data_IF_815676148746
#
_entry.id   IF_815676148746
#
_cell.length_a   1.000
_cell.length_b   1.000
_cell.length_c   1.000
_cell.angle_alpha   90.00
_cell.angle_beta   90.00
_cell.angle_gamma   90.00
#
_symmetry.space_group_name_H-M   'P 1'
#
loop_
_entity.id
_entity.type
_entity.pdbx_description
1 polymer ?
#
# COMPACT_ATOMS: atom_id res chain seq x y z
N UNK A 1 -27.81 -9.75 -0.98
CA UNK A 1 -27.26 -9.48 -1.96
C UNK A 1 -25.74 -9.31 -1.83
N UNK A 2 -25.02 -9.62 -3.42
CA UNK A 2 -23.46 -9.57 -3.40
C UNK A 2 -23.16 -7.82 -3.82
N UNK A 3 -22.02 -7.93 -3.14
CA UNK A 3 -21.23 -6.18 -3.14
C UNK A 3 -21.18 -6.12 -4.65
N UNK A 4 -21.53 -4.55 -5.37
CA UNK A 4 -21.08 -4.16 -6.26
C UNK A 4 -19.72 -4.07 -7.05
N UNK A 5 -19.70 -4.03 -8.19
CA UNK A 5 -18.26 -3.88 -8.91
C UNK A 5 -17.45 -2.33 -8.21
N UNK A 6 -18.00 -1.58 -8.16
CA UNK A 6 -17.34 -0.93 -7.26
C UNK A 6 -17.17 -0.56 -5.71
N UNK A 7 -17.93 -1.38 -4.92
CA UNK A 7 -17.75 -1.93 -4.30
C UNK A 7 -16.51 -2.73 -3.74
N UNK A 8 -15.94 -3.85 -4.78
CA UNK A 8 -15.32 -4.87 -5.01
C UNK A 8 -14.15 -4.04 -4.92
N UNK A 9 -14.13 -3.28 -6.15
CA UNK A 9 -12.75 -2.22 -6.59
C UNK A 9 -12.34 -1.25 -5.18
N UNK A 10 -13.08 -0.62 -4.84
CA UNK A 10 -13.17 0.02 -3.88
C UNK A 10 -11.99 -0.52 -2.12
N UNK A 11 -12.14 -1.77 -1.99
CA UNK A 11 -12.00 -2.58 -0.70
C UNK A 11 -10.26 -2.84 -1.27
N UNK A 12 -10.43 -3.24 -2.88
CA UNK A 12 -8.98 -3.30 -3.46
C UNK A 12 -8.29 -2.42 -3.22
N UNK A 13 -8.72 -1.32 -3.44
CA UNK A 13 -7.66 0.10 -3.50
C UNK A 13 -7.56 0.19 -1.85
N UNK A 14 -8.15 0.03 -0.82
CA UNK A 14 -8.42 0.85 0.81
C UNK A 14 -7.28 -0.85 1.31
N UNK A 15 -7.40 -1.90 0.78
CA UNK A 15 -6.64 -2.49 1.92
C UNK A 15 -5.25 -2.87 0.80
N UNK A 16 -4.96 -2.29 -0.70
CA UNK A 16 -3.71 -2.35 -1.17
C UNK A 16 -2.85 -0.78 -0.79
N UNK A 17 -3.23 0.15 -0.33
CA UNK A 17 -2.85 1.43 0.56
C UNK A 17 -2.43 0.81 1.88
N UNK A 18 -2.92 0.27 2.73
CA UNK A 18 -2.79 -0.24 3.75
C UNK A 18 -1.87 -1.09 3.95
N UNK A 19 -1.83 -2.59 2.78
CA UNK A 19 -0.41 -2.89 2.90
C UNK A 19 0.81 -2.02 2.51
N UNK A 20 0.80 -1.52 1.42
CA UNK A 20 1.68 -0.60 1.38
C UNK A 20 2.23 0.31 2.40
N UNK A 21 1.36 0.92 3.04
CA UNK A 21 1.52 2.05 4.79
C UNK A 21 2.53 0.59 5.88
N UNK A 22 1.57 -0.52 5.40
CA UNK A 22 2.47 -1.49 6.55
C UNK A 22 3.78 -1.52 6.15
N UNK A 23 4.28 -1.95 5.11
CA UNK A 23 5.44 -2.17 4.70
C UNK A 23 6.99 -0.85 4.86
N UNK A 24 6.22 1.00 5.01
CA UNK A 24 6.89 1.71 5.33
C UNK A 24 6.77 1.54 6.80
N UNK A 25 6.04 1.37 7.58
CA UNK A 25 6.08 1.33 9.12
C UNK A 25 7.26 0.19 9.30
N UNK A 26 7.35 -1.03 8.45
CA UNK A 26 8.68 -1.75 8.55
C UNK A 26 9.56 -1.76 8.22
N UNK A 27 9.69 -1.04 6.85
CA UNK A 27 11.15 -0.37 7.20
C UNK A 27 11.91 0.54 8.07
N UNK A 28 11.01 1.76 8.51
CA UNK A 28 10.95 2.51 9.79
C UNK A 28 11.35 1.53 10.95
N UNK A 29 10.68 0.67 11.18
CA UNK A 29 11.27 -0.22 12.31
C UNK A 29 12.63 -0.79 11.61
N UNK A 30 12.93 -1.54 10.67
CA UNK A 30 14.44 -2.11 10.60
C UNK A 30 15.61 -1.37 10.36
N UNK A 31 14.91 0.22 10.10
CA UNK A 31 15.87 1.25 10.36
C UNK A 31 16.43 1.62 11.46
N UNK A 32 15.54 1.62 12.03
CA UNK A 32 15.75 1.82 13.89
C UNK A 32 16.65 0.91 14.46
N UNK A 33 16.08 -1.06 13.95
CA UNK A 33 16.87 -1.53 14.66
C UNK A 33 18.31 -1.45 13.74
N UNK A 34 18.16 -1.27 12.82
CA UNK A 34 20.05 -1.13 12.25
C UNK A 34 20.92 0.01 13.04
N UNK A 35 19.90 1.01 13.16
CA UNK A 35 20.56 2.57 14.04
C UNK A 35 21.36 1.73 15.09
N UNK A 36 20.27 1.12 16.02
CA UNK A 36 20.42 0.47 17.19
C UNK A 36 21.39 -0.63 17.00
N UNK A 37 22.05 -1.27 16.42
CA UNK A 37 23.23 -2.43 16.30
C UNK A 37 24.44 -1.75 15.88
N UNK A 38 23.85 -0.17 14.94
CA UNK A 38 25.26 0.10 14.76
C UNK A 38 25.66 0.93 15.60
N UNK A 39 25.17 1.40 16.81
CA UNK A 39 25.21 2.41 17.78
C UNK A 39 26.20 1.36 19.36
N UNK A 40 25.65 0.28 18.84
CA UNK A 40 26.24 -0.74 20.39
C UNK A 40 27.18 -2.02 19.49
N UNK A 41 27.70 -1.61 18.62
CA UNK A 41 28.73 -2.78 17.47
C UNK A 41 29.49 -3.43 18.46
N UNK A 42 29.18 -3.74 19.47
CA UNK A 42 29.75 -4.74 20.26
C UNK A 42 29.42 -6.24 20.65
N UNK A 43 29.95 -7.07 20.03
CA UNK A 43 29.49 -8.91 19.85
C UNK A 43 29.67 -9.66 19.26
N UNK A 44 30.18 -11.17 19.64
CA UNK A 44 30.75 -11.71 18.61
C UNK A 44 29.56 -11.92 17.23
N UNK A 45 28.56 -11.62 17.35
CA UNK A 45 27.35 -11.71 16.62
C UNK A 45 26.90 -10.49 16.08
N UNK A 46 27.29 -9.19 16.30
CA UNK A 46 26.94 -7.73 15.56
C UNK A 46 27.01 -7.97 14.19
N UNK A 47 28.40 -8.34 14.11
CA UNK A 47 27.60 -8.47 11.66
C UNK A 47 26.77 -9.58 11.46
N UNK A 48 26.54 -10.37 11.61
CA UNK A 48 25.86 -11.20 11.86
C UNK A 48 24.46 -10.77 12.06
N UNK A 49 24.01 -10.05 13.10
CA UNK A 49 22.76 -9.27 12.95
C UNK A 49 22.47 -8.23 12.13
N UNK A 50 23.71 -7.55 11.96
CA UNK A 50 23.36 -6.04 11.57
C UNK A 50 23.35 -6.77 9.77
N UNK A 51 24.06 -7.85 9.32
CA UNK A 51 23.90 -8.16 8.03
C UNK A 51 22.38 -8.78 7.67
N UNK A 52 21.80 -9.45 8.70
CA UNK A 52 20.35 -10.39 8.41
C UNK A 52 19.14 -9.05 8.63
N UNK A 53 19.20 -7.80 9.53
CA UNK A 53 18.68 -6.96 9.12
C UNK A 53 18.59 -5.79 8.57
N UNK A 54 19.56 -5.67 7.23
CA UNK A 54 20.18 -5.20 6.15
C UNK A 54 19.53 -5.53 4.99
N UNK A 55 20.10 -7.19 5.26
CA UNK A 55 19.03 -8.35 4.43
C UNK A 55 17.75 -7.92 4.25
N UNK A 56 16.93 -7.97 5.73
CA UNK A 56 15.36 -8.03 5.72
C UNK A 56 14.91 -6.56 5.15
N UNK A 57 15.55 -5.23 5.83
CA UNK A 57 15.38 -4.20 5.46
C UNK A 57 15.41 -4.04 3.30
N UNK A 58 16.50 -4.68 2.55
CA UNK A 58 16.15 -4.96 1.19
C UNK A 58 15.10 -5.85 0.29
N UNK A 59 14.77 -6.72 1.55
CA UNK A 59 13.76 -7.55 0.90
C UNK A 59 12.54 -6.78 1.22
N UNK A 60 12.51 -5.73 2.33
CA UNK A 60 10.76 -4.82 1.92
C UNK A 60 11.11 -4.02 0.87
N UNK A 61 12.11 -3.54 0.62
CA UNK A 61 12.26 -2.57 -0.20
C UNK A 61 12.10 -2.82 -2.00
N UNK A 62 11.93 -4.45 -1.62
CA UNK A 62 12.01 -5.42 -3.21
C UNK A 62 10.64 -5.65 -3.57
N UNK A 63 9.84 -5.31 -2.23
CA UNK A 63 8.30 -5.85 -2.19
C UNK A 63 7.49 -4.41 -3.17
N UNK A 64 7.79 -3.47 -2.64
CA UNK A 64 7.09 -2.01 -2.62
C UNK A 64 6.52 -1.75 -3.81
N UNK A 65 7.67 -1.60 -4.93
CA UNK A 65 7.61 -1.43 -6.32
C UNK A 65 6.40 -2.40 -7.03
N UNK A 66 6.35 -3.57 -6.54
CA UNK A 66 5.19 -4.46 -7.33
C UNK A 66 3.64 -4.10 -6.28
N UNK A 67 3.49 -3.42 -4.84
CA UNK A 67 2.68 -2.74 -4.23
C UNK A 67 2.51 -1.51 -4.84
N UNK A 68 3.31 -0.50 -5.41
CA UNK A 68 2.65 0.52 -5.92
C UNK A 68 2.14 0.60 -7.23
N UNK A 69 2.51 -0.40 -8.14
CA UNK A 69 2.45 -1.21 -9.47
C UNK A 69 0.79 -1.81 -9.39
N UNK A 70 0.50 -2.56 -8.17
CA UNK A 70 -0.58 -2.75 -7.81
C UNK A 70 -1.70 -2.02 -7.33
N UNK A 71 -1.15 -0.78 -6.81
CA UNK A 71 -2.04 0.16 -6.36
C UNK A 71 -2.27 0.88 -7.78
N UNK A 72 -1.40 1.52 -8.59
CA UNK A 72 -1.55 1.89 -9.73
C UNK A 72 -3.23 1.42 -10.66
N UNK A 73 -2.41 -0.05 -10.61
CA UNK A 73 -3.80 -0.63 -10.98
C UNK A 73 -4.62 -0.80 -10.43
N UNK A 74 -4.93 -0.90 -9.19
CA UNK A 74 -6.55 -1.02 -8.69
C UNK A 74 -7.14 0.43 -8.84
N UNK A 75 -6.30 1.61 -9.13
CA UNK A 75 -6.99 2.78 -8.98
C UNK A 75 -7.58 3.21 -10.32
N UNK A 76 -6.74 2.67 -11.37
CA UNK A 76 -7.52 2.74 -12.58
C UNK A 76 -8.58 2.10 -12.96
N UNK A 77 -8.51 0.50 -12.23
CA UNK A 77 -9.81 -0.63 -12.51
C UNK A 77 -10.98 0.68 -11.48
N UNK A 78 -10.83 1.20 -9.91
CA UNK A 78 -12.00 1.57 -9.54
C UNK A 78 -12.13 2.93 -10.54
N UNK A 79 -11.64 4.05 -11.34
CA UNK A 79 -11.93 4.98 -12.07
C UNK A 79 -12.58 4.57 -13.04
N UNK A 80 -12.51 3.31 -13.79
CA UNK A 80 -13.00 2.73 -15.05
C UNK A 80 -14.42 2.01 -14.76
N UNK A 81 -14.82 1.76 -13.56
CA UNK A 81 -15.58 1.35 -12.64
C UNK A 81 -17.05 2.46 -12.66
N UNK A 82 -15.86 3.43 -11.93
CA UNK A 82 -16.76 4.41 -11.62
C UNK A 82 -17.31 5.24 -13.27
N UNK A 83 -17.04 5.25 -14.26
CA UNK A 83 -16.96 5.62 -15.62
C UNK A 83 -18.16 5.18 -16.09
N UNK A 84 -18.19 3.49 -16.05
CA UNK A 84 -19.36 2.87 -16.68
C UNK A 84 -20.23 2.89 -15.62
N UNK A 85 -20.51 2.78 -14.66
CA UNK A 85 -21.88 3.05 -13.51
C UNK A 85 -22.20 4.62 -14.05
N UNK A 86 -21.80 5.25 -14.62
CA UNK A 86 -22.40 6.33 -14.94
C UNK A 86 -22.96 6.44 -16.11
N UNK A 87 -22.80 5.60 -16.92
CA UNK A 87 -22.66 5.73 -18.46
C UNK A 87 -24.16 4.27 -18.63
N UNK A 88 -24.40 3.91 -17.61
CA UNK A 88 -25.55 3.32 -17.56
C UNK A 88 -26.55 3.38 -16.36
N UNK A 89 -27.98 2.70 -16.23
CA UNK A 89 -28.68 2.48 -15.22
C UNK A 89 -28.10 2.19 -13.61
N UNK A 90 -26.33 2.62 -13.72
CA UNK A 90 -26.24 2.50 -12.03
C UNK A 90 -26.94 2.24 -10.86
N UNK A 91 -26.93 1.51 -10.43
CA UNK A 91 -27.89 1.36 -9.35
C UNK A 91 -27.15 1.64 -7.97
N UNK A 92 -25.76 1.93 -8.20
CA UNK A 92 -24.86 2.77 -7.22
C UNK A 92 -25.21 3.66 -6.62
N UNK A 93 -25.24 3.68 -4.74
CA UNK A 93 -25.97 5.07 -4.03
C UNK A 93 -24.59 5.56 -4.11
N UNK A 94 -25.10 6.79 -3.43
CA UNK A 94 -24.12 7.40 -3.09
C UNK A 94 -23.35 7.67 -2.34
N UNK A 95 -23.67 6.79 -1.47
CA UNK A 95 -22.52 6.72 -0.50
C UNK A 95 -21.25 5.58 -1.04
N UNK A 96 -21.41 4.49 -2.04
CA UNK A 96 -20.79 3.80 -2.81
C UNK A 96 -19.83 4.47 -3.41
N UNK A 97 -20.54 5.81 -4.23
CA UNK A 97 -19.78 6.46 -4.85
C UNK A 97 -18.65 7.29 -4.10
N UNK A 98 -19.20 7.78 -3.18
CA UNK A 98 -18.72 8.85 -2.33
C UNK A 98 -17.50 8.23 -1.54
N UNK A 99 -17.67 6.77 -0.98
CA UNK A 99 -16.09 5.49 -0.69
C UNK A 99 -15.08 5.61 -1.64
N UNK A 100 -15.56 5.31 -3.09
CA UNK A 100 -14.86 5.02 -4.31
C UNK A 100 -13.96 6.32 -4.50
N UNK A 101 -14.64 7.13 -4.44
CA UNK A 101 -13.89 8.75 -5.02
C UNK A 101 -12.72 9.28 -4.07
N UNK A 102 -13.30 8.42 -2.64
CA UNK A 102 -12.71 8.81 -1.14
C UNK A 102 -11.14 7.71 -0.99
N UNK A 103 -11.69 6.69 -1.49
CA UNK A 103 -10.50 5.69 -1.78
C UNK A 103 -9.75 5.66 -3.40
N UNK A 104 -10.32 6.60 -4.16
CA UNK A 104 -8.84 6.87 -5.55
C UNK A 104 -8.20 8.01 -4.82
N UNK A 105 -8.75 9.31 -4.51
CA UNK A 105 -7.89 10.25 -3.17
C UNK A 105 -6.84 9.56 -2.41
N UNK A 106 -7.51 8.58 -1.66
CA UNK A 106 -6.47 8.27 -0.29
C UNK A 106 -4.77 7.24 -1.70
N UNK A 107 -5.87 6.85 -2.31
CA UNK A 107 -4.37 5.72 -3.35
C UNK A 107 -3.81 6.43 -4.04
N UNK A 108 -4.18 8.16 -4.57
CA UNK A 108 -3.55 8.94 -5.46
C UNK A 108 -2.33 9.57 -4.41
N UNK A 109 -3.18 9.84 -3.45
CA UNK A 109 -2.02 10.63 -1.83
C UNK A 109 -1.00 9.60 -1.73
N UNK A 110 -1.30 8.41 -1.32
CA UNK A 110 -0.14 7.33 -1.43
C UNK A 110 0.57 7.41 -1.96
N UNK A 111 0.68 7.00 -3.39
CA UNK A 111 1.38 7.45 -4.92
C UNK A 111 2.21 8.54 -4.70
N UNK A 112 1.82 9.93 -4.09
CA UNK A 112 2.76 10.75 -4.56
C UNK A 112 3.28 11.03 -3.23
N UNK A 113 3.43 10.69 -1.90
CA UNK A 113 3.85 10.98 -0.51
C UNK A 113 5.24 9.92 -0.92
N UNK A 114 5.09 8.90 -1.91
CA UNK A 114 6.16 8.09 -1.76
C UNK A 114 7.51 8.42 -3.03
N UNK A 115 7.11 9.68 -4.13
CA UNK A 115 7.62 9.46 -5.73
C UNK A 115 8.65 10.93 -4.52
#
# INVERSE_FOLDING_TARGET
MAPSQVVIATKSVQRLVKEEASYHKELENQEGRIKKLLANFEGENAEFELRQERQALQETKNVLPTVREKIKAALQKLEDQLESSKEGDGEESTEEITKAKEAIADGKKALREIS
#
